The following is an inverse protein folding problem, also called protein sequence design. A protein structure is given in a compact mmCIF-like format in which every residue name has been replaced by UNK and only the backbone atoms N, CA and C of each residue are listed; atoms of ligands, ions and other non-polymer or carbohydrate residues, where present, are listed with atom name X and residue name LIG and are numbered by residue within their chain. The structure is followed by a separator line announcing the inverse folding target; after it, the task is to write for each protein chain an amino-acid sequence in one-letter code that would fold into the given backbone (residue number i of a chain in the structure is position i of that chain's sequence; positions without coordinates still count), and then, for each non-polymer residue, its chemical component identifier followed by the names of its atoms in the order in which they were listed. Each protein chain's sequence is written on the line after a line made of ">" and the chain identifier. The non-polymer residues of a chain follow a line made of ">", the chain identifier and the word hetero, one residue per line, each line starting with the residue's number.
data_IF_916295162122
#
_entry.id   IF_916295162122
#
_cell.length_a   1.000
_cell.length_b   1.000
_cell.length_c   1.000
_cell.angle_alpha   90.00
_cell.angle_beta   90.00
_cell.angle_gamma   90.00
#
_symmetry.space_group_name_H-M   'P 1'
#
loop_
_entity.id
_entity.type
_entity.pdbx_description
1 polymer ?
#
# COMPACT_ATOMS: atom_id res chain seq x y z
N UNK A 1 -6.15 3.43 -31.76
CA UNK A 1 -5.70 3.33 -30.82
C UNK A 1 -6.56 2.99 -29.37
N UNK A 2 -6.06 2.71 -28.43
CA UNK A 2 -6.85 2.17 -27.18
C UNK A 2 -8.46 2.34 -27.05
N UNK A 3 -9.38 1.74 -28.54
CA UNK A 3 -10.64 2.03 -28.94
C UNK A 3 -11.50 0.96 -27.36
N UNK A 4 -10.68 -0.57 -27.31
CA UNK A 4 -11.29 -1.38 -26.01
C UNK A 4 -12.01 -0.25 -24.77
N UNK A 5 -10.98 0.19 -24.43
CA UNK A 5 -11.27 1.20 -23.00
C UNK A 5 -12.18 2.13 -23.01
N UNK A 6 -12.07 2.79 -24.22
CA UNK A 6 -13.05 3.68 -24.39
C UNK A 6 -14.03 3.20 -24.09
N UNK A 7 -14.45 2.43 -25.47
CA UNK A 7 -15.83 1.66 -25.26
C UNK A 7 -16.28 1.10 -24.22
N UNK A 8 -15.35 0.73 -22.80
CA UNK A 8 -15.99 -0.01 -21.75
C UNK A 8 -16.34 0.76 -21.35
N UNK A 9 -15.80 2.02 -20.81
CA UNK A 9 -15.76 3.69 -19.85
C UNK A 9 -16.81 4.00 -20.33
N UNK A 10 -17.31 4.18 -21.68
CA UNK A 10 -18.60 4.78 -22.07
C UNK A 10 -19.95 3.34 -21.83
N UNK A 11 -19.36 2.29 -22.15
CA UNK A 11 -20.72 1.18 -21.22
C UNK A 11 -20.89 1.41 -20.16
N UNK A 12 -19.63 1.69 -18.77
CA UNK A 12 -20.22 1.17 -17.45
C UNK A 12 -20.59 2.47 -17.29
N UNK A 13 -20.01 4.12 -17.66
CA UNK A 13 -20.92 5.65 -17.65
C UNK A 13 -21.87 5.23 -17.15
N UNK A 14 -22.78 4.21 -18.45
CA UNK A 14 -24.37 4.56 -18.79
C UNK A 14 -25.08 3.18 -18.47
N UNK A 15 -24.29 2.23 -17.61
CA UNK A 15 -25.05 0.85 -17.44
C UNK A 15 -24.68 0.85 -16.02
N UNK A 16 -23.34 1.33 -15.26
CA UNK A 16 -23.12 1.08 -13.80
C UNK A 16 -22.46 2.57 -13.92
N UNK A 17 -22.58 3.91 -13.25
CA UNK A 17 -22.00 4.84 -12.49
C UNK A 17 -20.95 4.48 -11.40
N UNK A 18 -21.84 3.75 -10.49
CA UNK A 18 -20.81 3.48 -9.39
C UNK A 18 -19.71 2.41 -9.92
N UNK A 19 -20.03 1.47 -10.36
CA UNK A 19 -18.75 1.06 -11.41
C UNK A 19 -17.62 1.73 -11.74
N UNK A 20 -18.08 2.71 -12.58
CA UNK A 20 -17.11 3.77 -13.67
C UNK A 20 -16.44 4.12 -12.42
N UNK A 21 -17.28 4.84 -11.41
CA UNK A 21 -16.29 5.62 -10.34
C UNK A 21 -15.35 4.52 -9.90
N UNK A 22 -15.75 3.98 -9.38
CA UNK A 22 -14.86 2.92 -8.23
C UNK A 22 -13.64 2.59 -9.27
N UNK A 23 -14.05 1.90 -10.41
CA UNK A 23 -12.39 1.69 -11.26
C UNK A 23 -11.91 2.79 -12.06
N UNK A 24 -12.65 3.85 -12.31
CA UNK A 24 -12.00 5.11 -13.47
C UNK A 24 -11.44 6.36 -12.26
N UNK A 25 -11.64 6.17 -11.16
CA UNK A 25 -11.19 7.03 -9.86
C UNK A 25 -10.32 8.12 -10.45
N UNK A 26 -9.43 7.51 -10.92
CA UNK A 26 -8.11 8.45 -11.58
C UNK A 26 -8.31 8.87 -13.11
N UNK A 27 -9.03 8.62 -13.71
CA UNK A 27 -9.19 9.06 -14.84
C UNK A 27 -10.52 9.84 -14.60
N UNK A 28 -11.39 10.26 -13.58
CA UNK A 28 -12.08 10.96 -13.15
C UNK A 28 -11.67 12.26 -12.46
N UNK A 29 -10.18 12.23 -11.29
CA UNK A 29 -9.60 12.84 -11.00
C UNK A 29 -9.00 13.86 -11.72
N UNK A 30 -8.58 13.23 -13.07
CA UNK A 30 -7.77 13.88 -14.24
C UNK A 30 -8.36 14.80 -15.17
N UNK A 31 -9.51 14.47 -15.01
CA UNK A 31 -10.96 14.96 -16.49
C UNK A 31 -10.68 14.25 -17.17
N UNK A 32 -9.81 12.96 -17.39
CA UNK A 32 -9.41 12.30 -18.69
C UNK A 32 -11.28 11.69 -19.57
N UNK A 33 -11.34 12.25 -20.33
CA UNK A 33 -12.68 11.54 -21.43
C UNK A 33 -12.14 10.36 -21.83
N UNK A 34 -13.31 9.31 -22.56
CA UNK A 34 -13.19 8.15 -23.30
C UNK A 34 -12.21 8.80 -24.65
N UNK A 35 -13.19 9.86 -25.49
CA UNK A 35 -12.60 10.61 -26.56
C UNK A 35 -10.67 11.09 -26.49
N UNK A 36 -10.58 11.82 -25.46
CA UNK A 36 -9.46 12.27 -25.29
C UNK A 36 -8.55 11.21 -24.85
N UNK A 37 -8.83 10.01 -24.72
CA UNK A 37 -7.65 8.86 -24.12
C UNK A 37 -6.91 8.70 -26.13
N UNK A 38 -7.52 8.84 -26.84
CA UNK A 38 -7.11 8.19 -27.98
C UNK A 38 -5.89 9.38 -28.43
N UNK A 39 -6.33 10.44 -28.41
CA UNK A 39 -5.71 11.55 -28.86
C UNK A 39 -4.44 11.82 -27.71
N UNK A 40 -4.23 11.52 -26.18
CA UNK A 40 -3.55 11.90 -25.53
C UNK A 40 -2.26 10.59 -25.57
N UNK A 41 -2.73 9.44 -26.36
CA UNK A 41 -2.06 8.05 -26.82
C UNK A 41 -1.25 8.25 -27.94
N UNK A 42 -1.93 8.99 -29.13
CA UNK A 42 -1.38 9.95 -30.39
C UNK A 42 -0.49 11.17 -30.09
N UNK A 43 -0.62 11.65 -28.82
CA UNK A 43 0.42 12.87 -28.10
C UNK A 43 1.84 11.89 -27.66
N UNK A 44 1.29 11.02 -26.84
CA UNK A 44 2.49 10.05 -26.22
C UNK A 44 3.47 10.02 -27.29
N UNK A 45 3.40 8.63 -28.20
CA UNK A 45 3.53 8.41 -29.40
C UNK A 45 4.58 9.41 -30.01
N UNK A 46 4.24 10.90 -30.61
CA UNK A 46 4.82 11.69 -30.91
C UNK A 46 5.95 12.05 -29.78
N UNK A 47 5.91 11.88 -28.80
CA UNK A 47 7.02 12.77 -28.05
C UNK A 47 7.72 11.59 -27.66
N UNK A 48 7.47 10.42 -27.74
CA UNK A 48 8.58 9.24 -27.68
C UNK A 48 9.16 9.35 -28.51
N UNK A 49 8.53 9.65 -29.90
CA UNK A 49 9.46 9.62 -31.30
C UNK A 49 10.50 10.70 -31.37
N UNK A 50 10.14 11.84 -30.93
CA UNK A 50 10.50 12.94 -31.20
C UNK A 50 12.04 12.71 -29.82
N UNK A 51 11.46 12.31 -28.87
CA UNK A 51 12.51 11.99 -28.01
C UNK A 51 12.61 11.07 -27.08
N UNK A 52 13.56 9.31 -27.65
CA UNK A 52 13.99 8.40 -27.36
C UNK A 52 14.43 8.46 -26.06
N UNK A 53 15.49 9.35 -25.80
CA UNK A 53 16.29 9.15 -24.90
C UNK A 53 15.88 9.31 -23.51
N UNK A 54 16.16 8.76 -22.61
CA UNK A 54 15.62 8.29 -20.77
C UNK A 54 16.09 9.70 -20.30
N UNK A 55 15.69 10.29 -20.19
CA UNK A 55 16.15 11.63 -18.90
C UNK A 55 16.22 11.00 -17.30
N UNK A 56 17.41 10.69 -16.92
CA UNK A 56 17.48 10.44 -15.84
C UNK A 56 17.16 11.10 -14.61
N UNK A 57 16.18 11.26 -13.90
CA UNK A 57 15.64 12.03 -12.84
C UNK A 57 16.46 12.19 -11.62
N UNK A 58 16.88 13.71 -11.01
CA UNK A 58 17.78 13.52 -9.82
C UNK A 58 17.00 12.37 -8.55
N UNK A 59 18.12 12.19 -7.95
CA UNK A 59 18.13 10.56 -7.09
C UNK A 59 17.68 12.22 -5.70
N UNK A 60 16.59 11.63 -5.58
CA UNK A 60 16.09 12.30 -4.21
C UNK A 60 16.76 11.34 -3.01
N UNK A 61 18.01 12.04 -2.27
CA UNK A 61 18.15 11.67 -0.94
C UNK A 61 17.05 11.41 0.10
N UNK A 62 15.94 10.66 0.24
CA UNK A 62 14.96 10.72 1.06
C UNK A 62 15.88 10.13 2.39
N UNK A 63 16.51 10.58 3.21
CA UNK A 63 17.61 10.44 4.55
C UNK A 63 15.85 9.48 5.28
N UNK A 64 16.27 8.11 5.00
CA UNK A 64 15.33 7.34 5.46
C UNK A 64 15.43 6.79 7.13
N UNK A 65 14.71 7.89 7.62
CA UNK A 65 14.98 7.79 9.41
C UNK A 65 15.16 6.70 9.75
N UNK A 66 14.64 5.36 9.52
CA UNK A 66 14.78 3.98 9.25
C UNK A 66 16.21 3.83 9.23
N UNK A 67 16.75 4.37 8.40
CA UNK A 67 18.44 3.93 8.20
C UNK A 67 19.58 4.31 9.43
N UNK A 68 19.01 5.81 10.11
CA UNK A 68 19.62 6.81 10.57
C UNK A 68 19.62 6.00 11.60
N UNK A 69 18.12 5.64 12.58
CA UNK A 69 18.36 4.52 13.83
C UNK A 69 18.83 3.45 13.84
N UNK A 70 19.10 2.66 12.59
CA UNK A 70 19.72 1.61 12.50
C UNK A 70 21.38 1.86 12.97
N UNK A 71 21.64 2.45 11.98
CA UNK A 71 22.98 3.38 12.33
C UNK A 71 23.43 3.31 13.61
N UNK A 72 22.32 4.60 14.32
CA UNK A 72 22.61 4.77 16.09
C UNK A 72 22.39 3.51 16.50
N UNK A 73 21.76 2.58 16.71
CA UNK A 73 21.82 1.12 16.92
C UNK A 73 22.91 0.57 17.15
N UNK A 74 23.55 0.58 15.28
CA UNK A 74 24.71 -0.47 15.36
C UNK A 74 25.86 0.19 16.31
N UNK A 75 26.13 1.22 16.02
CA UNK A 75 27.10 2.12 16.58
C UNK A 75 27.40 2.21 17.95
N UNK A 76 26.15 2.25 18.72
CA UNK A 76 26.42 2.25 20.22
C UNK A 76 26.31 0.79 21.06
N UNK A 77 26.27 -0.38 20.03
CA UNK A 77 26.79 -1.83 20.71
C UNK A 77 25.60 -1.87 21.43
N UNK A 78 24.39 -1.65 21.75
CA UNK A 78 22.99 -2.04 22.38
C UNK A 78 21.97 -2.57 20.93
N UNK A 79 22.44 -3.59 21.03
CA UNK A 79 21.91 -4.98 20.69
C UNK A 79 20.35 -4.54 20.89
N UNK A 80 19.65 -5.18 20.26
CA UNK A 80 17.86 -5.45 19.45
C UNK A 80 16.85 -5.66 20.96
N UNK A 81 17.92 -5.68 22.77
CA UNK A 81 16.74 -6.21 23.23
C UNK A 81 16.18 -4.76 24.38
N UNK A 82 16.92 -3.53 23.90
CA UNK A 82 16.13 -2.35 24.52
C UNK A 82 14.71 -1.85 23.64
N UNK A 83 14.33 -2.75 21.88
CA UNK A 83 13.36 -2.43 21.64
C UNK A 83 11.84 -2.67 22.24
N UNK A 84 12.11 -3.54 23.44
CA UNK A 84 10.83 -4.44 23.62
C UNK A 84 10.44 -3.01 24.98
N UNK A 85 11.87 -2.20 25.54
CA UNK A 85 11.72 -1.32 26.62
C UNK A 85 10.88 0.22 26.01
N UNK A 86 10.95 0.21 24.61
CA UNK A 86 10.68 1.73 24.51
C UNK A 86 9.33 2.38 23.35
N UNK A 87 8.09 1.20 23.79
CA UNK A 87 6.65 1.48 24.06
C UNK A 87 6.30 0.74 25.58
N UNK A 88 6.24 2.04 26.37
CA UNK A 88 5.17 2.34 27.54
C UNK A 88 3.90 1.26 27.94
N UNK A 89 3.27 1.26 26.06
CA UNK A 89 1.68 -0.14 25.86
C UNK A 89 2.00 -0.79 26.00
N UNK A 90 3.46 -1.63 26.24
CA UNK A 90 3.93 -3.05 25.93
C UNK A 90 4.18 -3.33 27.33
N UNK A 91 3.72 -3.14 28.61
CA UNK A 91 3.83 -3.64 29.85
C UNK A 91 2.79 -3.67 30.72
N UNK A 92 1.55 -2.56 30.28
CA UNK A 92 0.15 -2.71 30.77
C UNK A 92 -0.67 -3.69 30.17
N UNK A 93 -0.68 -4.89 29.93
CA UNK A 93 -1.64 -5.66 29.06
C UNK A 93 -1.02 -7.21 29.67
N UNK A 94 -0.07 -7.52 30.55
CA UNK A 94 -0.36 -8.74 31.03
C UNK A 94 0.19 -8.89 32.42
N UNK A 95 -0.92 -7.94 32.95
CA UNK A 95 -1.69 -8.94 34.63
C UNK A 95 -2.31 -10.59 34.23
N UNK A 96 -0.95 -10.94 35.28
CA UNK A 96 -1.56 -12.30 35.43
C UNK A 96 -3.03 -12.72 35.78
N UNK A 97 -3.46 -12.82 35.20
CA UNK A 97 -5.07 -13.32 35.27
C UNK A 97 -5.13 -14.29 36.30
N UNK A 98 -5.41 -14.61 37.95
CA UNK A 98 -5.17 -15.18 38.80
C UNK A 98 -6.35 -16.33 38.01
N UNK A 99 -5.63 -17.22 38.01
CA UNK A 99 -6.61 -18.65 37.38
C UNK A 99 -7.24 -19.13 38.72
N UNK A 100 -8.82 -18.46 39.14
CA UNK A 100 -8.93 -19.46 40.22
C UNK A 100 -9.27 -20.84 39.50
N UNK A 101 -8.58 -22.03 39.87
CA UNK A 101 -8.31 -23.20 40.04
C UNK A 101 -10.10 -23.58 40.45
N UNK A 102 -11.15 -24.09 39.36
CA UNK A 102 -12.07 -24.42 39.55
C UNK A 102 -12.16 -25.50 38.76
N UNK A 103 -11.76 -26.87 39.64
CA UNK A 103 -11.39 -28.06 39.34
C UNK A 103 -12.40 -29.07 37.96
N UNK A 104 -12.00 -29.58 36.65
CA UNK A 104 -12.56 -30.30 35.98
C UNK A 104 -12.51 -31.88 36.47
N UNK A 105 -13.49 -32.47 36.82
CA UNK A 105 -14.22 -33.68 36.59
C UNK A 105 -12.96 -34.48 35.03
N UNK A 106 -12.32 -35.44 35.50
CA UNK A 106 -11.66 -36.28 34.80
C UNK A 106 -13.35 -37.46 34.21
N UNK A 107 -13.70 -37.47 33.07
CA UNK A 107 -13.71 -38.16 32.31
C UNK A 107 -13.64 -39.57 31.87
N UNK A 108 -13.52 -40.54 32.51
CA UNK A 108 -12.64 -41.92 31.87
C UNK A 108 -13.22 -42.50 30.15
N UNK A 109 -12.10 -42.76 29.57
CA UNK A 109 -12.66 -43.22 28.17
C UNK A 109 -13.03 -44.40 28.61
N UNK A 110 -13.79 -45.43 28.23
CA UNK A 110 -14.06 -46.83 27.96
C UNK A 110 -13.89 -47.28 27.07
N UNK A 111 -13.51 -48.54 26.80
CA UNK A 111 -13.00 -49.25 25.71
C UNK A 111 -14.92 -49.99 25.43
#
# INVERSE_FOLDING_TARGET
>A
MARNVADYTCYLREVDEDAHKKQFSQYIKNIITPDMMEEMHMRAHAAILEKPAHEKKPKRETEILRNKYLEMTAFSGYGMETLSALSPSYQERHEPFHRQETGKMSRKVNQ
#
